data_IF_072506133888
#
_entry.id   IF_072506133888
#
_cell.length_a   1.000
_cell.length_b   1.000
_cell.length_c   1.000
_cell.angle_alpha   90.00
_cell.angle_beta   90.00
_cell.angle_gamma   90.00
#
_symmetry.space_group_name_H-M   'P 1'
#
loop_
_entity.id
_entity.type
_entity.pdbx_description
1 polymer ?
#
# COMPACT_ATOMS: atom_id res chain seq x y z
N UNK A 1 9.36 -1.10 15.28
CA UNK A 1 8.75 -0.02 15.51
C UNK A 1 7.48 1.42 14.52
N UNK A 2 6.44 0.71 15.83
CA UNK A 2 5.07 1.36 14.47
C UNK A 2 5.14 3.08 13.44
N UNK A 3 6.16 3.76 14.58
CA UNK A 3 6.70 5.42 13.69
C UNK A 3 7.61 4.78 12.59
N UNK A 4 8.01 3.99 12.26
CA UNK A 4 8.97 4.10 11.06
C UNK A 4 8.22 3.58 9.91
N UNK A 5 6.94 2.94 10.35
CA UNK A 5 6.09 2.39 9.11
C UNK A 5 5.06 3.79 8.30
N UNK A 6 4.94 4.45 9.61
CA UNK A 6 4.59 5.75 9.19
C UNK A 6 5.05 6.70 8.38
N UNK A 7 6.60 6.65 8.88
CA UNK A 7 7.57 7.69 8.01
C UNK A 7 7.52 6.92 6.36
N UNK A 8 7.57 5.16 6.65
CA UNK A 8 7.88 4.81 5.31
C UNK A 8 6.69 5.21 4.55
N UNK A 9 5.62 4.75 4.65
CA UNK A 9 4.26 5.28 3.88
C UNK A 9 3.61 6.74 3.61
N UNK A 10 4.43 7.67 4.06
CA UNK A 10 4.12 9.49 3.49
C UNK A 10 5.62 9.65 2.75
N UNK A 11 6.62 8.34 2.54
CA UNK A 11 7.52 8.74 2.28
C UNK A 11 7.72 8.50 0.41
N UNK A 12 6.92 7.21 0.91
CA UNK A 12 6.28 6.13 -0.57
C UNK A 12 5.48 7.26 -1.04
N UNK A 13 4.54 7.74 -0.49
CA UNK A 13 3.13 8.59 -0.87
C UNK A 13 3.73 9.56 -1.72
N UNK A 14 4.77 10.68 -0.88
CA UNK A 14 5.50 12.01 -1.79
C UNK A 14 6.39 10.91 -2.68
N UNK A 15 7.23 10.28 -2.69
CA UNK A 15 7.93 9.96 -3.91
C UNK A 15 7.13 9.63 -4.98
N UNK A 16 5.76 8.10 -4.87
CA UNK A 16 4.85 8.18 -5.77
C UNK A 16 3.91 9.47 -6.66
N UNK A 17 3.79 10.21 -5.67
CA UNK A 17 2.96 12.01 -6.45
C UNK A 17 4.56 12.69 -6.99
N UNK A 18 4.88 12.62 -6.94
CA UNK A 18 6.86 13.26 -7.48
C UNK A 18 6.80 12.98 -8.41
N UNK A 19 7.30 11.68 -8.73
CA UNK A 19 7.80 10.68 -9.97
C UNK A 19 6.27 10.53 -10.79
N UNK A 20 5.09 10.44 -10.57
CA UNK A 20 4.11 10.10 -10.95
C UNK A 20 3.89 11.74 -11.61
N UNK A 21 3.84 12.48 -11.02
CA UNK A 21 3.58 13.88 -11.82
C UNK A 21 5.16 14.37 -12.67
N UNK A 22 6.00 13.99 -12.58
CA UNK A 22 6.99 13.91 -13.69
C UNK A 22 6.82 13.17 -14.78
N UNK A 23 6.17 11.89 -14.22
CA UNK A 23 5.54 11.12 -16.16
C UNK A 23 4.64 11.54 -16.55
N UNK A 24 3.49 12.17 -15.66
CA UNK A 24 2.27 12.94 -16.32
C UNK A 24 2.76 14.58 -17.28
N UNK A 25 3.39 15.29 -16.63
CA UNK A 25 3.78 16.65 -17.03
C UNK A 25 5.21 16.61 -17.94
N UNK A 26 5.99 15.73 -18.29
CA UNK A 26 7.17 15.85 -18.67
C UNK A 26 7.06 15.64 -20.27
N UNK A 27 6.93 17.19 -20.50
CA UNK A 27 6.55 17.27 -22.57
C UNK A 27 7.89 17.39 -22.61
N UNK A 28 8.73 17.47 -22.19
CA UNK A 28 10.78 17.45 -23.03
C UNK A 28 11.43 16.64 -22.60
N UNK A 29 10.07 15.21 -22.13
CA UNK A 29 11.34 14.31 -21.50
C UNK A 29 11.51 13.07 -22.62
N UNK A 30 12.62 12.66 -22.62
CA UNK A 30 13.02 11.73 -23.30
C UNK A 30 12.94 10.12 -23.18
N UNK A 31 12.22 9.66 -23.62
CA UNK A 31 11.02 8.05 -23.31
C UNK A 31 12.12 7.39 -22.44
N UNK A 32 13.42 7.04 -22.25
CA UNK A 32 14.04 6.57 -21.01
C UNK A 32 13.90 7.01 -19.69
N UNK A 33 13.37 8.15 -19.80
CA UNK A 33 13.20 9.40 -18.60
C UNK A 33 11.87 8.72 -17.95
N UNK A 34 10.96 9.01 -19.33
CA UNK A 34 9.75 8.74 -18.84
C UNK A 34 9.88 7.13 -17.87
N UNK A 35 10.27 6.91 -19.03
CA UNK A 35 10.09 4.97 -18.16
C UNK A 35 11.06 4.89 -17.14
N UNK A 36 11.76 5.29 -16.75
CA UNK A 36 12.52 5.11 -15.19
C UNK A 36 11.66 5.94 -14.39
N UNK A 37 10.90 7.63 -14.23
CA UNK A 37 9.89 8.09 -13.72
C UNK A 37 9.03 7.35 -13.26
N UNK A 38 7.90 6.43 -14.18
CA UNK A 38 6.89 5.69 -14.58
C UNK A 38 7.40 3.94 -13.51
N UNK A 39 8.76 3.98 -13.86
CA UNK A 39 8.76 2.07 -13.24
C UNK A 39 9.56 2.89 -11.25
N UNK A 40 9.96 4.07 -11.09
CA UNK A 40 9.94 4.88 -9.64
C UNK A 40 8.73 4.96 -8.63
N UNK A 41 7.82 5.70 -10.07
CA UNK A 41 6.39 6.01 -9.05
C UNK A 41 5.40 4.67 -9.33
N UNK A 42 5.97 3.11 -9.73
CA UNK A 42 5.39 2.05 -9.24
C UNK A 42 5.55 1.76 -8.22
N UNK A 43 7.16 1.42 -7.77
CA UNK A 43 7.60 1.00 -6.80
C UNK A 43 7.16 2.05 -5.82
N UNK A 44 7.09 3.59 -5.61
CA UNK A 44 6.93 4.55 -4.67
C UNK A 44 5.22 3.89 -4.12
N UNK A 45 4.54 3.76 -5.31
CA UNK A 45 3.09 3.15 -5.08
C UNK A 45 2.91 1.74 -4.29
N UNK A 46 3.86 0.32 -5.06
CA UNK A 46 3.68 -1.01 -4.18
C UNK A 46 4.35 -0.49 -3.12
N UNK A 47 5.12 0.21 -2.60
CA UNK A 47 6.10 0.20 -0.82
C UNK A 47 4.52 1.15 -0.08
N UNK A 48 4.46 2.24 -0.63
CA UNK A 48 3.25 2.66 -0.56
C UNK A 48 2.31 1.87 0.42
N UNK A 49 1.55 1.15 -1.02
CA UNK A 49 0.04 0.15 -0.52
C UNK A 49 0.62 -0.77 1.05
N UNK A 50 2.01 -1.52 0.24
CA UNK A 50 2.35 -2.45 1.84
C UNK A 50 2.57 -1.61 2.94
N UNK A 51 2.99 -0.17 3.15
CA UNK A 51 3.25 0.44 4.29
C UNK A 51 1.71 0.50 4.38
N UNK A 52 1.02 0.97 3.86
CA UNK A 52 -0.09 1.53 4.37
C UNK A 52 -0.96 0.39 4.97
N UNK A 53 -1.12 -0.49 4.22
CA UNK A 53 -1.77 -2.12 5.08
C UNK A 53 -1.18 -2.80 6.13
N UNK A 54 0.48 -2.23 6.26
CA UNK A 54 0.84 -2.82 7.71
C UNK A 54 0.59 -1.68 8.68
N UNK A 55 0.55 -0.41 8.15
CA UNK A 55 -0.06 0.42 9.46
C UNK A 55 -1.19 0.65 9.79
N UNK A 56 -2.16 -0.07 8.71
CA UNK A 56 -3.24 -0.55 9.13
C UNK A 56 -3.79 -2.10 10.28
N UNK A 57 -2.94 -2.50 9.98
CA UNK A 57 -2.54 -3.89 10.76
C UNK A 57 -2.19 -3.75 12.51
N UNK A 58 -1.09 -2.79 12.42
CA UNK A 58 -0.55 -2.00 13.63
C UNK A 58 -1.59 -0.84 14.08
N UNK A 59 -2.06 -0.41 13.52
CA UNK A 59 -3.43 0.68 14.34
C UNK A 59 -4.49 -0.28 14.70
N UNK A 60 -4.75 -1.38 14.49
CA UNK A 60 -5.34 -2.38 15.10
C UNK A 60 -5.15 -3.15 16.10
N UNK A 61 -3.68 -3.48 16.26
CA UNK A 61 -3.15 -3.85 17.16
C UNK A 61 -2.79 -2.55 18.48
N UNK A 62 -2.85 -1.54 18.40
CA UNK A 62 -2.34 -0.33 20.00
C UNK A 62 -4.00 -0.22 19.74
N UNK A 63 -4.79 -1.01 19.45
CA UNK A 63 -6.63 -0.55 19.62
C UNK A 63 -6.86 0.90 19.22
N UNK A 64 -5.98 1.50 18.48
CA UNK A 64 -6.26 2.53 17.63
C UNK A 64 -7.40 2.83 16.74
N UNK A 65 -7.71 1.35 16.27
CA UNK A 65 -8.64 1.06 15.21
C UNK A 65 -9.64 0.12 15.52
N UNK A 66 -10.95 -0.07 15.49
CA UNK A 66 -11.76 -1.24 15.17
C UNK A 66 -11.28 -3.02 14.64
N UNK A 67 -10.66 -3.39 15.55
CA UNK A 67 -9.89 -4.59 14.71
C UNK A 67 -10.66 -5.55 13.90
N UNK A 68 -10.32 -5.49 12.32
CA UNK A 68 -11.10 -5.50 11.33
C UNK A 68 -11.99 -6.86 11.13
N UNK A 69 -13.39 -7.01 10.93
CA UNK A 69 -13.93 -8.05 11.25
C UNK A 69 -13.57 -9.29 10.55
N UNK A 70 -12.43 -9.60 10.06
CA UNK A 70 -11.73 -10.99 9.23
C UNK A 70 -12.34 -11.70 10.27
N UNK A 71 -13.53 -13.05 10.18
CA UNK A 71 -13.99 -14.33 10.77
C UNK A 71 -12.38 -14.83 10.90
N UNK A 72 -12.44 -15.83 12.09
CA UNK A 72 -11.44 -16.66 12.40
C UNK A 72 -10.88 -17.35 11.29
N UNK A 73 -10.30 -17.79 11.00
CA UNK A 73 -10.00 -18.85 9.80
C UNK A 73 -10.55 -20.12 10.11
N UNK A 74 -10.91 -20.78 11.31
CA UNK A 74 -12.08 -22.01 11.58
C UNK A 74 -13.31 -20.95 11.29
N UNK A 75 -13.20 -20.18 11.40
CA UNK A 75 -14.97 -19.77 11.14
C UNK A 75 -15.58 -19.44 10.12
N UNK A 76 -14.61 -19.20 9.10
CA UNK A 76 -14.13 -18.98 7.33
C UNK A 76 -14.20 -20.33 7.05
N UNK A 77 -13.35 -20.96 7.38
CA UNK A 77 -13.33 -22.52 6.76
C UNK A 77 -14.71 -23.85 7.11
N UNK A 78 -15.64 -23.65 8.48
CA UNK A 78 -16.59 -23.81 8.57
C UNK A 78 -17.71 -23.61 7.80
N UNK A 79 -17.56 -22.26 7.48
CA UNK A 79 -18.86 -21.60 7.03
C UNK A 79 -18.49 -21.88 4.76
N UNK A 80 -17.01 -22.08 4.89
CA UNK A 80 -16.99 -22.94 3.45
C UNK A 80 -17.43 -24.62 3.48
N UNK A 81 -17.42 -25.20 4.28
CA UNK A 81 -17.92 -26.32 4.28
C UNK A 81 -18.79 -26.42 4.38
N UNK A 82 -19.88 -25.72 5.29
CA UNK A 82 -21.72 -25.94 5.00
C UNK A 82 -21.84 -25.01 4.26
N UNK A 83 -21.67 -24.44 3.08
CA UNK A 83 -22.00 -24.29 1.75
C UNK A 83 -21.08 -24.53 0.27
N UNK A 84 -20.98 -25.81 -0.25
CA UNK A 84 -20.12 -25.96 -0.99
C UNK A 84 -20.88 -25.49 -2.13
N UNK A 85 -20.09 -24.66 -2.72
CA UNK A 85 -20.63 -24.70 -4.53
C UNK A 85 -20.67 -25.90 -5.30
#
# INVERSE_FOLDING_TARGET
MRKFLAVINVIAWAGFWSFGYLALAGEDFSERQLIIASALAFVGFGVGIFAYLKLCCCAEDCGYAKKTKQLDAETRNRAQSEHPL
#
